data_IF_805340718793
#
_entry.id   IF_805340718793
#
_cell.length_a   1.000
_cell.length_b   1.000
_cell.length_c   1.000
_cell.angle_alpha   90.00
_cell.angle_beta   90.00
_cell.angle_gamma   90.00
#
_symmetry.space_group_name_H-M   'P 1'
#
loop_
_entity.id
_entity.type
_entity.pdbx_description
1 polymer ?
#
# COMPACT_ATOMS: atom_id res chain seq x y z
N UNK A 1 -4.95 15.43 16.87
CA UNK A 1 -5.36 14.12 15.97
C UNK A 1 -4.20 13.23 15.86
N UNK A 2 -4.38 12.46 16.97
CA UNK A 2 -2.76 11.22 17.33
C UNK A 2 -2.90 9.93 15.88
N UNK A 3 -1.69 10.40 15.17
CA UNK A 3 -1.49 9.47 14.41
C UNK A 3 -1.47 7.33 15.12
N UNK A 4 -2.08 6.88 15.29
CA UNK A 4 -1.52 5.86 16.01
C UNK A 4 -0.90 4.80 15.09
N UNK A 5 0.18 5.35 14.69
CA UNK A 5 1.00 4.45 14.25
C UNK A 5 1.29 2.53 14.41
N UNK A 6 1.43 2.99 15.68
CA UNK A 6 1.64 1.60 16.67
C UNK A 6 1.62 0.86 17.36
N UNK A 7 -0.07 0.55 17.49
CA UNK A 7 -0.24 -0.86 17.85
C UNK A 7 -1.31 -1.80 17.74
N UNK A 8 -0.92 -1.84 15.90
CA UNK A 8 -2.06 -2.30 15.35
C UNK A 8 -1.73 -3.84 14.76
N UNK A 9 -0.55 -3.61 14.09
CA UNK A 9 -0.24 -4.68 13.62
C UNK A 9 0.17 -6.20 13.89
N UNK A 10 0.26 -6.60 15.24
CA UNK A 10 0.77 -7.74 16.03
C UNK A 10 -1.03 -8.50 16.19
N UNK A 11 -1.88 -8.30 15.88
CA UNK A 11 -3.57 -8.45 16.19
C UNK A 11 -4.50 -7.94 15.34
N UNK A 12 -4.15 -6.95 14.46
CA UNK A 12 -5.44 -6.96 13.92
C UNK A 12 -6.32 -7.57 12.73
N UNK A 13 -7.58 -7.95 13.31
CA UNK A 13 -7.89 -8.69 12.42
C UNK A 13 -8.50 -7.83 10.81
N UNK A 14 -7.96 -8.46 9.64
CA UNK A 14 -7.75 -7.84 8.79
C UNK A 14 -9.10 -7.05 8.12
N UNK A 15 -10.02 -7.14 8.77
CA UNK A 15 -11.54 -6.33 8.24
C UNK A 15 -11.35 -4.61 8.88
N UNK A 16 -10.74 -5.11 10.04
CA UNK A 16 -10.56 -3.48 10.52
C UNK A 16 -9.94 -2.85 9.40
N UNK A 17 -8.70 -2.72 9.26
CA UNK A 17 -8.41 -2.93 8.00
C UNK A 17 -8.92 -1.92 6.41
N UNK A 18 -10.08 -2.19 6.43
CA UNK A 18 -11.42 -2.14 5.44
C UNK A 18 -12.06 -0.96 6.18
N UNK A 19 -12.28 -1.35 7.61
CA UNK A 19 -12.86 0.02 8.54
C UNK A 19 -12.22 0.69 8.45
N UNK A 20 -10.96 1.24 8.56
CA UNK A 20 -10.15 2.48 8.67
C UNK A 20 -9.96 2.57 7.63
N UNK A 21 -10.46 4.12 7.63
CA UNK A 21 -10.41 5.06 6.38
C UNK A 21 -9.50 6.31 6.64
N UNK A 22 -8.45 5.79 6.26
CA UNK A 22 -7.71 6.05 7.08
C UNK A 22 -5.78 6.09 5.81
N UNK A 23 -4.47 6.54 6.73
CA UNK A 23 -3.28 6.45 6.00
C UNK A 23 -2.54 5.71 6.79
N UNK A 24 -1.94 4.57 6.76
CA UNK A 24 -1.30 3.66 8.07
C UNK A 24 -0.08 3.33 7.53
N UNK A 25 0.77 3.63 8.44
CA UNK A 25 2.41 3.95 8.26
C UNK A 25 2.87 2.45 8.99
N UNK A 26 3.89 1.82 8.10
CA UNK A 26 4.28 0.32 8.93
C UNK A 26 5.88 1.03 8.61
N UNK A 27 6.73 1.02 10.00
CA UNK A 27 7.85 1.21 9.91
C UNK A 27 8.65 -0.05 10.61
N UNK A 28 9.96 -0.24 10.30
CA UNK A 28 11.15 -1.29 11.32
C UNK A 28 11.21 -0.96 12.22
N UNK A 29 10.66 -1.89 13.69
CA UNK A 29 11.30 -1.60 14.72
C UNK A 29 11.94 -3.36 14.40
N UNK A 30 13.54 -3.10 13.55
CA UNK A 30 13.94 -4.70 13.72
C UNK A 30 14.61 -4.74 12.47
N UNK A 31 15.77 -5.58 12.36
CA UNK A 31 16.81 -5.78 11.17
C UNK A 31 16.07 -6.12 10.19
N UNK A 32 16.98 -5.56 9.18
CA UNK A 32 16.32 -5.97 7.77
C UNK A 32 16.17 -7.29 7.33
N UNK A 33 14.33 -7.64 6.94
CA UNK A 33 14.03 -9.27 6.83
C UNK A 33 12.97 -9.02 8.28
N UNK A 34 12.12 -8.03 8.25
CA UNK A 34 11.16 -8.03 9.61
C UNK A 34 9.78 -8.04 8.69
N UNK A 35 9.57 -8.37 7.70
CA UNK A 35 8.87 -9.05 6.89
C UNK A 35 7.02 -7.84 6.75
N UNK A 36 8.06 -6.43 6.78
CA UNK A 36 6.86 -5.53 6.17
C UNK A 36 6.22 -5.93 4.45
N UNK A 37 7.10 -6.11 3.17
CA UNK A 37 6.76 -6.81 2.48
C UNK A 37 5.70 -7.65 2.73
N UNK A 38 5.70 -9.06 3.80
CA UNK A 38 4.94 -10.03 3.52
C UNK A 38 3.14 -9.41 4.60
N UNK A 39 3.56 -8.32 5.48
CA UNK A 39 2.28 -7.65 5.71
C UNK A 39 1.68 -6.68 4.51
N UNK A 40 2.12 -6.33 3.79
CA UNK A 40 1.66 -5.23 2.59
C UNK A 40 1.50 -6.24 1.53
N UNK A 41 1.90 -7.81 0.83
CA UNK A 41 1.51 -8.24 0.17
C UNK A 41 0.16 -9.34 0.86
N UNK A 42 0.13 -9.74 2.21
CA UNK A 42 -0.81 -10.11 2.73
C UNK A 42 -2.19 -9.51 3.19
N UNK A 43 -1.88 -8.33 3.26
CA UNK A 43 -2.98 -6.94 3.40
C UNK A 43 -3.32 -7.25 1.62
N UNK A 44 -2.66 -6.59 0.68
CA UNK A 44 -3.15 -7.22 -0.31
C UNK A 44 -4.34 -8.04 -0.81
N UNK A 45 -3.40 -9.27 -0.77
CA UNK A 45 -4.29 -10.37 -0.74
C UNK A 45 -5.55 -10.71 -0.11
N UNK A 46 -5.89 -10.41 0.46
CA UNK A 46 -6.85 -10.25 1.36
C UNK A 46 -7.65 -9.13 0.91
N UNK A 47 -7.34 -7.92 0.87
CA UNK A 47 -8.27 -6.79 0.42
C UNK A 47 -8.83 -7.32 -1.08
N UNK A 48 -7.79 -7.88 -1.91
CA UNK A 48 -8.37 -8.35 -3.03
C UNK A 48 -8.97 -9.11 -3.73
N UNK A 49 -9.78 -10.31 -2.49
CA UNK A 49 -10.47 -11.09 -2.60
C UNK A 49 -11.94 -10.61 -3.01
N UNK A 50 -12.28 -9.03 -2.76
CA UNK A 50 -13.45 -8.46 -3.26
C UNK A 50 -13.41 -7.02 -3.07
N UNK A 51 -12.68 -6.66 -3.28
CA UNK A 51 -12.12 -5.21 -3.76
C UNK A 51 -10.76 -4.58 -4.67
N UNK A 52 -10.34 -3.74 -5.43
CA UNK A 52 -9.37 -3.23 -6.23
C UNK A 52 -8.20 -2.99 -5.25
N UNK A 53 -7.33 -3.18 -5.48
CA UNK A 53 -6.31 -2.63 -4.66
C UNK A 53 -4.91 -2.56 -5.71
N UNK A 54 -4.64 -1.19 -5.50
CA UNK A 54 -3.36 -0.67 -6.46
C UNK A 54 -1.95 -1.37 -5.12
N UNK A 55 -0.99 -1.77 -5.90
CA UNK A 55 0.71 -1.69 -5.12
C UNK A 55 1.09 -0.79 -5.91
N UNK A 56 1.97 0.07 -5.51
CA UNK A 56 3.32 0.62 -5.99
C UNK A 56 4.46 -0.19 -5.48
N UNK A 57 5.17 -0.59 -6.10
CA UNK A 57 6.51 -1.44 -5.90
C UNK A 57 7.91 -0.60 -6.13
N UNK A 58 8.41 -0.28 -5.11
CA UNK A 58 9.75 1.07 -5.66
C UNK A 58 10.95 0.33 -5.33
N UNK A 59 10.58 -1.00 -4.58
CA UNK A 59 11.97 -2.00 -4.51
C UNK A 59 11.94 -3.26 -5.01
N UNK A 60 11.28 -3.35 -6.28
CA UNK A 60 10.95 -4.43 -6.79
C UNK A 60 10.63 -5.98 -6.50
N UNK A 61 9.94 -5.69 -5.46
CA UNK A 61 9.86 -6.74 -3.93
C UNK A 61 8.46 -7.46 -3.97
N UNK A 62 7.63 -6.95 -5.16
CA UNK A 62 6.57 -8.11 -5.19
C UNK A 62 6.43 -8.83 -5.62
N UNK A 63 5.54 -9.90 -5.19
CA UNK A 63 5.80 -11.59 -5.96
C UNK A 63 4.86 -12.25 -6.13
N UNK A 64 3.80 -12.25 -7.08
CA UNK A 64 2.51 -12.85 -7.44
C UNK A 64 2.82 -14.31 -6.94
N UNK A 65 3.97 -14.71 -6.79
CA UNK A 65 3.91 -16.36 -6.34
C UNK A 65 3.86 -16.22 -4.87
N UNK A 66 4.20 -15.28 -3.77
CA UNK A 66 4.61 -15.02 -2.61
C UNK A 66 2.77 -14.91 -2.65
N UNK A 67 2.20 -14.05 -3.22
CA UNK A 67 0.07 -14.02 -2.70
C UNK A 67 -0.09 -15.45 -2.91
N UNK A 68 0.45 -15.77 -4.14
CA UNK A 68 -0.36 -17.05 -4.03
C UNK A 68 -0.35 -18.02 -3.15
N UNK A 69 0.82 -17.81 -2.84
CA UNK A 69 1.13 -18.65 -1.78
C UNK A 69 0.67 -18.76 -0.28
N UNK A 70 0.87 -17.29 -0.01
CA UNK A 70 -0.47 -17.16 1.35
C UNK A 70 -1.79 -17.63 1.16
N UNK A 71 -2.56 -17.29 -0.43
CA UNK A 71 -3.58 -17.25 -0.79
C UNK A 71 -4.37 -18.92 -0.20
N UNK A 72 -2.76 -20.06 -1.00
CA UNK A 72 -3.06 -21.14 -1.08
C UNK A 72 -3.11 -21.83 0.33
N UNK A 73 -2.57 -21.17 1.52
CA UNK A 73 -2.42 -21.48 2.89
C UNK A 73 -4.21 -21.70 3.63
N UNK A 74 -4.39 -19.95 3.39
CA UNK A 74 -5.48 -19.47 3.96
C UNK A 74 -6.90 -20.13 3.25
N UNK A 75 -7.00 -21.06 2.20
CA UNK A 75 -7.89 -21.65 1.50
C UNK A 75 -8.20 -23.20 1.64
N UNK A 76 -8.65 -23.89 1.87
CA UNK A 76 -9.18 -25.22 1.86
C UNK A 76 -10.17 -25.65 0.54
N UNK A 77 -9.35 -25.31 -0.34
CA UNK A 77 -10.28 -25.94 -1.90
C UNK A 77 -11.11 -27.19 -1.95
N UNK A 78 -12.21 -27.17 -2.31
CA UNK A 78 -12.96 -28.70 -2.61
C UNK A 78 -12.07 -29.58 -3.81
N UNK A 79 -11.42 -28.27 -4.43
CA UNK A 79 -10.80 -28.69 -5.85
C UNK A 79 -9.41 -28.08 -6.22
N UNK A 80 -8.96 -28.48 -7.26
CA UNK A 80 -7.81 -27.88 -7.55
C UNK A 80 -8.26 -26.79 -8.80
N UNK A 81 -8.69 -26.82 -9.49
CA UNK A 81 -9.53 -25.90 -10.46
C UNK A 81 -10.32 -24.96 -9.51
N UNK A 82 -11.19 -24.98 -8.66
CA UNK A 82 -11.49 -23.93 -8.11
C UNK A 82 -10.65 -23.36 -7.05
N UNK A 83 -9.54 -24.13 -6.48
CA UNK A 83 -8.47 -22.90 -6.00
C UNK A 83 -7.77 -22.04 -7.18
N UNK A 84 -7.45 -22.68 -8.63
CA UNK A 84 -6.92 -22.01 -9.42
C UNK A 84 -8.23 -20.45 -10.14
N UNK A 85 -9.15 -20.76 -10.35
CA UNK A 85 -9.95 -20.09 -10.57
C UNK A 85 -10.09 -18.70 -9.33
N UNK A 86 -9.87 -19.29 -8.48
CA UNK A 86 -9.66 -18.28 -7.18
C UNK A 86 -8.94 -17.13 -6.67
N UNK A 87 -7.45 -17.84 -7.49
CA UNK A 87 -6.36 -17.24 -7.48
C UNK A 87 -6.18 -16.41 -8.52
N UNK A 88 -6.80 -16.61 -9.70
CA UNK A 88 -7.17 -15.95 -10.88
C UNK A 88 -7.68 -14.49 -10.27
N UNK A 89 -8.85 -14.77 -10.05
CA UNK A 89 -9.87 -13.83 -9.49
C UNK A 89 -9.24 -12.66 -8.49
N UNK A 90 -8.46 -12.57 -7.65
CA UNK A 90 -7.54 -12.54 -6.45
C UNK A 90 -6.68 -11.65 -7.41
N UNK A 91 -5.88 -12.34 -8.15
CA UNK A 91 -4.78 -11.67 -8.90
C UNK A 91 -4.78 -10.83 -10.04
N UNK A 92 -6.02 -10.73 -10.37
CA UNK A 92 -6.94 -9.59 -11.29
C UNK A 92 -7.49 -8.28 -10.71
N UNK A 93 -7.48 -8.31 -9.04
CA UNK A 93 -8.07 -7.14 -8.24
C UNK A 93 -6.36 -6.52 -8.00
N UNK A 94 -5.36 -7.13 -8.04
CA UNK A 94 -4.41 -6.03 -7.75
C UNK A 94 -3.47 -5.91 -8.81
N UNK A 95 -3.25 -4.23 -9.07
CA UNK A 95 -2.93 -3.54 -10.03
C UNK A 95 -1.45 -3.51 -9.51
N UNK A 96 -0.30 -3.85 -10.27
CA UNK A 96 1.00 -3.56 -9.43
C UNK A 96 1.96 -2.50 -10.47
N UNK A 97 2.38 -1.29 -9.71
CA UNK A 97 3.03 -0.73 -10.60
C UNK A 97 4.14 -0.43 -10.03
N UNK A 98 5.09 -0.35 -11.03
CA UNK A 98 7.06 -0.63 -10.22
C UNK A 98 7.50 0.78 -10.58
N UNK A 99 7.67 1.61 -9.73
CA UNK A 99 7.94 3.23 -9.35
C UNK A 99 9.48 3.23 -8.60
N UNK A 100 9.92 3.95 -9.56
CA UNK A 100 11.62 3.63 -9.10
C UNK A 100 12.10 5.66 -8.37
N UNK A 101 11.17 6.15 -8.95
CA UNK A 101 11.49 7.75 -8.54
C UNK A 101 10.05 8.27 -8.07
N UNK A 102 10.65 9.35 -7.12
CA UNK A 102 9.27 10.18 -6.30
C UNK A 102 8.43 11.03 -7.52
N UNK A 103 9.17 11.66 -8.82
CA UNK A 103 8.01 11.88 -9.75
C UNK A 103 7.14 11.26 -10.96
N UNK A 104 7.65 10.26 -10.61
CA UNK A 104 6.66 8.68 -11.89
C UNK A 104 6.15 8.71 -10.24
N UNK A 105 6.30 8.93 -9.18
CA UNK A 105 5.23 8.33 -7.77
C UNK A 105 4.12 9.51 -8.19
N UNK A 106 4.16 10.57 -8.31
CA UNK A 106 3.54 11.97 -8.16
C UNK A 106 2.34 11.46 -9.16
N UNK A 107 2.81 11.05 -10.64
CA UNK A 107 2.13 10.66 -11.32
C UNK A 107 1.18 9.71 -11.66
N UNK A 108 1.37 8.56 -11.05
CA UNK A 108 0.40 7.72 -10.97
C UNK A 108 -0.24 8.24 -9.93
N UNK A 109 0.22 8.88 -8.65
CA UNK A 109 -1.42 9.20 -7.79
C UNK A 109 -1.84 10.46 -8.16
N UNK A 110 -1.57 10.94 -9.26
CA UNK A 110 -2.34 11.89 -9.81
C UNK A 110 -3.31 11.04 -11.25
N UNK A 111 -2.82 10.32 -11.80
CA UNK A 111 -3.35 9.77 -12.48
C UNK A 111 -4.88 9.23 -11.50
N UNK A 112 -4.65 7.97 -10.16
CA UNK A 112 -4.96 7.54 -9.45
C UNK A 112 -6.34 8.54 -9.09
N UNK A 113 -5.79 9.67 -8.42
CA UNK A 113 -7.04 10.69 -8.30
C UNK A 113 -8.02 11.27 -9.59
N UNK A 114 -7.41 11.48 -10.50
CA UNK A 114 -8.29 11.43 -11.49
C UNK A 114 -8.98 10.36 -12.04
N UNK A 115 -8.79 9.84 -12.22
CA UNK A 115 -9.87 7.97 -12.03
C UNK A 115 -10.61 8.35 -11.25
N UNK A 116 -10.20 8.34 -9.56
CA UNK A 116 -11.50 8.43 -8.64
C UNK A 116 -12.53 9.29 -8.62
N UNK A 117 -11.99 10.48 -9.35
CA UNK A 117 -12.76 11.36 -9.29
C UNK A 117 -14.11 10.95 -10.58
N UNK A 118 -13.59 10.22 -11.45
CA UNK A 118 -14.57 9.96 -12.71
C UNK A 118 -15.40 8.89 -12.09
N UNK A 119 -14.86 7.88 -11.08
CA UNK A 119 -15.44 6.73 -10.62
C UNK A 119 -16.81 7.25 -9.55
N UNK A 120 -16.36 8.11 -8.87
CA UNK A 120 -17.20 9.10 -7.64
C UNK A 120 -19.25 8.88 -7.79
N UNK A 121 -19.16 8.25 -9.18
CA UNK A 121 -20.73 8.16 -10.06
C UNK A 121 -21.38 6.97 -10.31
N UNK A 122 -20.23 6.03 -10.71
CA UNK A 122 -20.74 4.76 -11.40
C UNK A 122 -20.33 3.46 -10.68
N UNK A 123 -21.50 2.50 -10.17
CA UNK A 123 -21.64 1.53 -9.05
C UNK A 123 -20.67 0.72 -9.74
N UNK A 124 -19.50 0.80 -9.58
CA UNK A 124 -18.92 -0.60 -10.25
C UNK A 124 -17.71 -0.71 -9.36
N UNK A 125 -16.79 -1.69 -9.51
CA UNK A 125 -15.77 -2.27 -8.22
C UNK A 125 -14.47 -0.68 -7.96
N UNK A 126 -14.76 -0.84 -6.34
CA UNK A 126 -14.32 0.73 -5.73
C UNK A 126 -12.82 0.08 -5.58
N UNK A 127 -11.54 0.84 -6.14
CA UNK A 127 -10.41 0.82 -5.31
C UNK A 127 -10.40 1.22 -3.53
N UNK A 128 -9.75 0.24 -3.22
CA UNK A 128 -10.52 0.39 -1.67
C UNK A 128 -9.30 0.05 -0.77
N UNK A 129 -7.67 -0.04 -1.47
CA UNK A 129 -6.70 0.00 -1.20
C UNK A 129 -5.22 0.08 -2.04
N UNK A 130 -4.49 1.42 -1.35
CA UNK A 130 -3.44 1.77 -2.30
C UNK A 130 -2.19 1.81 -1.23
N UNK A 131 -1.58 0.53 -1.75
CA UNK A 131 -0.13 0.10 -0.47
C UNK A 131 1.45 0.81 -1.78
N UNK A 132 2.25 1.11 -0.82
CA UNK A 132 3.58 2.08 -1.09
C UNK A 132 4.21 0.83 -0.27
N UNK A 133 4.91 0.03 -1.13
CA UNK A 133 6.22 -0.72 -0.61
C UNK A 133 7.30 -0.41 -1.53
N UNK A 134 8.06 0.17 -0.70
CA UNK A 134 8.57 0.90 0.04
C UNK A 134 9.37 2.79 -0.02
N UNK A 135 8.33 3.77 0.57
CA UNK A 135 8.44 5.27 0.24
C UNK A 135 10.57 5.28 0.41
N UNK A 136 10.92 4.56 1.13
CA UNK A 136 12.11 5.18 1.03
C UNK A 136 13.37 4.82 0.57
N UNK A 137 12.60 3.80 -0.63
CA UNK A 137 13.73 3.68 -1.93
C UNK A 137 13.76 4.79 -2.32
N UNK A 138 12.34 5.68 -2.67
CA UNK A 138 12.56 6.84 -3.50
C UNK A 138 13.35 8.03 -3.10
N UNK A 139 13.70 8.28 -1.39
CA UNK A 139 13.48 9.63 -0.86
C UNK A 139 14.54 9.79 -0.84
N UNK A 140 15.91 8.54 -0.46
CA UNK A 140 16.98 8.04 -0.28
C UNK A 140 17.92 9.02 -0.76
N UNK A 141 17.85 8.66 -2.54
CA UNK A 141 18.91 9.54 -3.50
C UNK A 141 18.28 11.13 -3.19
N UNK A 142 16.92 11.79 -2.74
CA UNK A 142 16.52 12.93 -2.51
C UNK A 142 16.80 13.65 -1.18
N UNK A 143 17.26 12.92 -0.52
CA UNK A 143 17.45 13.14 1.22
C UNK A 143 19.08 12.83 1.29
N UNK A 144 20.03 12.60 0.49
CA UNK A 144 21.37 12.61 0.31
C UNK A 144 21.63 13.78 0.54
N UNK A 145 22.31 14.50 1.59
CA UNK A 145 22.46 16.31 2.23
C UNK A 145 21.22 16.92 2.41
N UNK A 146 19.92 17.35 3.89
CA UNK A 146 20.14 18.59 4.20
C UNK A 146 18.85 19.41 3.28
N UNK A 147 18.61 18.67 2.52
CA UNK A 147 17.73 19.28 1.40
C UNK A 147 16.09 19.82 2.18
N UNK A 148 16.05 20.85 1.72
CA UNK A 148 14.42 21.45 1.96
C UNK A 148 13.51 20.66 0.83
N UNK A 149 14.25 20.59 0.08
CA UNK A 149 13.35 20.01 -1.71
C UNK A 149 13.20 18.62 -1.12
N UNK A 150 14.09 17.60 -0.27
CA UNK A 150 13.47 16.42 -0.63
C UNK A 150 12.24 16.14 1.00
N UNK A 151 12.39 17.05 1.80
CA UNK A 151 11.09 17.57 3.12
C UNK A 151 10.08 18.13 2.16
N UNK A 152 9.82 19.21 1.51
CA UNK A 152 8.97 19.00 0.22
C UNK A 152 7.84 18.09 -0.29
N UNK A 153 9.41 17.35 -1.26
CA UNK A 153 8.40 16.55 -1.83
C UNK A 153 7.76 15.79 -0.86
N UNK A 154 8.26 15.14 0.11
CA UNK A 154 7.71 13.76 1.22
C UNK A 154 6.63 14.52 1.68
N UNK A 155 6.56 15.38 2.01
CA UNK A 155 5.36 16.37 2.95
C UNK A 155 4.19 16.78 1.83
N UNK A 156 4.67 16.53 0.27
CA UNK A 156 3.69 16.77 -0.82
C UNK A 156 3.03 15.34 -1.40
N UNK A 157 3.93 14.33 -0.79
CA UNK A 157 3.41 13.17 -0.94
C UNK A 157 2.46 12.68 0.08
N UNK A 158 2.87 12.99 1.30
CA UNK A 158 2.15 12.84 2.17
C UNK A 158 1.01 13.18 3.01
N UNK A 159 0.37 14.45 1.88
CA UNK A 159 -0.26 15.18 1.71
C UNK A 159 -1.24 14.40 0.96
N UNK A 160 -1.19 14.49 -0.77
CA UNK A 160 -1.64 13.60 -1.45
C UNK A 160 -2.20 12.27 -1.10
N UNK A 161 -1.50 11.60 -0.75
CA UNK A 161 -1.78 10.01 0.05
C UNK A 161 -3.29 10.58 1.21
N UNK A 162 -2.77 11.51 2.09
CA UNK A 162 -3.68 11.27 2.86
C UNK A 162 -5.11 12.17 2.16
N UNK A 163 -5.34 12.96 1.31
CA UNK A 163 -6.04 13.76 0.19
C UNK A 163 -6.91 12.51 -0.11
N UNK A 164 -6.35 11.58 -0.96
CA UNK A 164 -6.83 10.66 -1.76
C UNK A 164 -7.62 9.25 -0.67
N UNK A 165 -6.99 8.85 0.63
CA UNK A 165 -7.55 8.59 1.69
C UNK A 165 -9.08 9.20 2.26
N UNK A 166 -8.83 10.19 2.72
CA UNK A 166 -10.31 10.92 2.73
C UNK A 166 -11.24 11.59 1.80
N UNK A 167 -10.64 11.86 0.31
CA UNK A 167 -11.61 12.29 -0.34
C UNK A 167 -12.34 10.78 -1.31
N UNK A 168 -11.77 10.04 -1.38
CA UNK A 168 -11.92 8.99 -1.76
C UNK A 168 -12.44 7.72 -1.19
N UNK A 169 -12.58 7.56 0.15
CA UNK A 169 -12.93 6.22 0.67
C UNK A 169 -11.96 5.44 0.90
N UNK A 170 -10.27 5.49 0.59
CA UNK A 170 -9.63 4.39 0.14
C UNK A 170 -8.47 4.68 1.26
N UNK A 171 -8.28 3.33 1.75
CA UNK A 171 -6.83 2.91 2.48
C UNK A 171 -5.65 3.06 1.84
N UNK A 172 -5.12 3.53 2.60
CA UNK A 172 -3.71 3.66 2.33
C UNK A 172 -2.49 3.40 3.27
N UNK A 173 -1.22 2.26 2.86
CA UNK A 173 -0.60 1.57 3.53
C UNK A 173 0.34 2.04 2.99
N UNK A 174 1.34 2.47 3.84
CA UNK A 174 2.54 3.32 3.33
C UNK A 174 3.99 2.36 4.22
N UNK A 175 4.94 1.82 3.44
CA UNK A 175 6.16 0.78 4.22
C UNK A 175 7.10 1.48 3.94
N UNK A 176 7.63 1.77 5.16
CA UNK A 176 9.25 2.56 5.27
C UNK A 176 10.53 1.47 5.67
N UNK A 177 11.53 1.93 5.40
CA UNK A 177 12.69 0.98 5.50
C UNK A 177 13.48 1.64 7.02
N UNK A 178 13.04 3.10 7.51
CA UNK A 178 13.78 3.32 8.72
C UNK A 178 12.60 4.33 9.60
N UNK A 179 12.60 4.19 10.86
CA UNK A 179 11.36 4.64 11.68
C UNK A 179 12.26 6.16 11.64
N UNK A 180 13.12 6.48 11.16
CA UNK A 180 13.35 8.12 11.63
C UNK A 180 12.78 8.67 10.25
N UNK A 181 13.02 8.06 8.79
CA UNK A 181 11.97 8.10 7.74
C UNK A 181 10.54 8.63 8.38
N UNK A 182 10.08 7.91 8.97
CA UNK A 182 8.55 8.43 9.65
C UNK A 182 8.29 9.68 10.37
N UNK A 183 9.47 9.78 11.20
CA UNK A 183 9.22 11.38 12.01
C UNK A 183 8.93 12.82 11.09
N UNK A 184 10.17 12.14 9.52
CA UNK A 184 10.60 13.34 8.98
C UNK A 184 9.14 13.27 7.90
N UNK A 185 8.67 12.19 7.74
CA UNK A 185 7.86 12.50 7.58
C UNK A 185 5.36 13.30 8.06
N UNK A 186 6.23 12.72 9.76
CA UNK A 186 4.74 13.07 10.59
C UNK A 186 5.36 14.45 10.95
N UNK A 187 6.23 15.05 11.19
CA UNK A 187 6.70 16.67 11.49
C UNK A 187 6.26 17.39 10.09
#
# INVERSE_FOLDING_TARGET
MEWNCWKMLKGINMSFLLEFKGLICCSEMGPSSSGKTQVCLRTASNVARNHMVLYLDTGNSFSPQRIAYFLGKTISPSSAQAKNQFLQKVMSNISCHSVFDIFAMFDVLHQLESYLRCQDGRGGFQMRLLIVDSISSLISPVLGSSSTLGRALMTSAGYLLKKLAHQHNLAVLVSFARVSSVLVWLN
#
